data_IF_631936365176
#
_entry.id   IF_631936365176
#
_cell.length_a   1.000
_cell.length_b   1.000
_cell.length_c   1.000
_cell.angle_alpha   90.00
_cell.angle_beta   90.00
_cell.angle_gamma   90.00
#
_symmetry.space_group_name_H-M   'P 1'
#
loop_
_entity.id
_entity.type
_entity.pdbx_description
1 polymer ?
2 non-polymer ?
3 non-polymer ?
4 non-polymer ?
5 water ?
#
# COMPACT_ATOMS: atom_id res chain seq x y z
C UNK A 1 12.73 -9.45 31.48
N UNK A 3 12.30 -9.07 27.61
CA UNK A 3 12.12 -10.05 26.59
C UNK A 3 11.45 -9.43 25.40
N UNK A 4 12.01 -9.65 24.23
CA UNK A 4 11.38 -9.20 23.02
C UNK A 4 10.07 -9.97 22.81
N UNK A 5 9.10 -9.30 22.17
CA UNK A 5 7.86 -10.01 21.85
C UNK A 5 8.11 -11.19 20.89
N UNK A 6 7.27 -12.21 20.94
CA UNK A 6 7.40 -13.36 20.07
C UNK A 6 6.84 -13.07 18.68
N UNK A 7 7.55 -13.55 17.66
CA UNK A 7 6.99 -13.66 16.32
C UNK A 7 5.92 -14.76 16.32
N UNK A 8 4.86 -14.54 15.54
CA UNK A 8 3.69 -15.40 15.58
C UNK A 8 3.63 -16.24 14.32
N UNK A 9 3.68 -17.58 14.48
CA UNK A 9 3.57 -18.47 13.31
C UNK A 9 2.12 -18.88 13.03
N UNK A 10 1.70 -18.80 11.76
CA UNK A 10 0.44 -19.38 11.31
C UNK A 10 0.71 -20.38 10.20
N UNK A 11 0.39 -21.65 10.42
CA UNK A 11 0.61 -22.69 9.39
C UNK A 11 -0.46 -22.58 8.31
N UNK A 12 -0.06 -22.28 7.09
CA UNK A 12 -0.97 -22.16 5.94
C UNK A 12 -1.23 -23.46 5.16
N UNK A 13 -0.20 -24.31 5.07
CA UNK A 13 -0.18 -25.59 4.34
C UNK A 13 0.71 -26.52 5.15
N UNK A 14 0.30 -27.77 5.28
CA UNK A 14 1.10 -28.77 5.94
C UNK A 14 0.66 -30.06 5.32
N UNK A 15 1.44 -30.56 4.37
CA UNK A 15 1.04 -31.79 3.66
C UNK A 15 2.23 -32.75 3.49
N UNK A 16 2.08 -33.75 2.64
CA UNK A 16 3.15 -34.73 2.40
C UNK A 16 4.49 -34.14 2.00
N UNK A 17 4.46 -32.97 1.36
CA UNK A 17 5.63 -32.41 0.70
C UNK A 17 6.21 -31.17 1.34
N UNK A 18 5.35 -30.31 1.89
CA UNK A 18 5.77 -29.01 2.42
C UNK A 18 4.99 -28.64 3.67
N UNK A 19 5.62 -27.79 4.48
CA UNK A 19 4.96 -27.07 5.54
C UNK A 19 5.22 -25.60 5.29
N UNK A 20 4.15 -24.83 5.16
CA UNK A 20 4.26 -23.41 4.83
C UNK A 20 3.71 -22.64 6.01
N UNK A 21 4.54 -21.78 6.59
CA UNK A 21 4.23 -21.05 7.79
C UNK A 21 4.42 -19.56 7.51
N UNK A 22 3.41 -18.73 7.81
CA UNK A 22 3.55 -17.29 7.81
C UNK A 22 4.10 -16.93 9.17
N UNK A 23 5.16 -16.14 9.18
CA UNK A 23 5.78 -15.64 10.41
C UNK A 23 5.57 -14.14 10.49
N UNK A 24 4.87 -13.69 11.53
CA UNK A 24 4.59 -12.26 11.69
C UNK A 24 5.31 -11.70 12.91
N UNK A 25 6.22 -10.76 12.67
CA UNK A 25 7.04 -10.19 13.72
C UNK A 25 6.50 -8.88 14.19
N UNK A 26 6.14 -8.76 15.48
CA UNK A 26 5.87 -7.42 16.01
C UNK A 26 7.11 -6.58 15.85
N UNK A 27 6.96 -5.25 15.90
CA UNK A 27 8.14 -4.40 16.05
C UNK A 27 9.07 -4.88 17.22
N UNK A 28 10.35 -5.06 16.93
CA UNK A 28 11.29 -5.52 17.94
C UNK A 28 11.21 -7.01 18.23
N UNK A 29 10.39 -7.75 17.47
CA UNK A 29 10.03 -9.09 17.85
C UNK A 29 11.10 -10.08 17.40
N UNK A 30 11.04 -11.29 17.96
CA UNK A 30 12.00 -12.36 17.60
C UNK A 30 11.40 -13.78 17.58
N UNK A 31 12.08 -14.69 16.92
CA UNK A 31 11.69 -16.11 16.90
C UNK A 31 12.00 -16.90 18.15
N UNK A 32 13.08 -16.51 18.82
CA UNK A 32 13.79 -17.38 19.76
C UNK A 32 14.72 -18.27 18.96
N UNK A 33 15.73 -18.81 19.61
CA UNK A 33 16.63 -19.71 18.94
C UNK A 33 15.88 -20.96 18.48
N UNK A 34 16.26 -21.45 17.33
CA UNK A 34 15.70 -22.67 16.75
C UNK A 34 16.69 -23.28 15.75
N UNK A 35 16.47 -24.55 15.42
CA UNK A 35 17.26 -25.25 14.43
C UNK A 35 16.34 -25.63 13.28
N UNK A 36 16.74 -25.36 12.04
CA UNK A 36 15.94 -25.76 10.90
C UNK A 36 16.22 -27.19 10.57
N UNK A 37 15.16 -28.01 10.62
CA UNK A 37 15.27 -29.47 10.36
C UNK A 37 15.08 -29.84 8.89
N UNK A 39 15.50 -28.23 4.58
CA UNK A 39 15.76 -27.12 3.61
C UNK A 39 14.50 -26.27 3.54
N UNK A 40 14.67 -24.97 3.36
CA UNK A 40 13.52 -24.06 3.35
C UNK A 40 13.68 -22.90 2.41
N UNK A 41 12.53 -22.35 2.01
CA UNK A 41 12.45 -21.17 1.19
C UNK A 41 11.79 -20.03 1.96
N UNK A 42 12.38 -18.83 1.89
CA UNK A 42 11.81 -17.67 2.53
C UNK A 42 11.28 -16.76 1.43
N UNK A 43 9.98 -16.47 1.47
CA UNK A 43 9.41 -15.44 0.63
C UNK A 43 9.04 -14.24 1.49
N UNK A 44 9.86 -13.17 1.47
CA UNK A 44 9.50 -12.01 2.26
C UNK A 44 8.22 -11.34 1.78
N UNK A 46 7.46 -8.32 3.33
CA UNK A 46 7.80 -7.00 3.79
C UNK A 46 9.19 -6.72 3.29
N UNK A 47 9.43 -5.49 2.86
CA UNK A 47 10.80 -5.08 2.54
C UNK A 47 11.39 -4.45 3.78
N UNK A 48 12.51 -4.94 4.23
CA UNK A 48 13.12 -4.41 5.44
C UNK A 48 14.25 -5.26 5.96
N UNK A 49 14.99 -4.75 6.95
CA UNK A 49 16.10 -5.49 7.55
C UNK A 49 15.60 -6.58 8.54
N UNK A 50 16.34 -7.68 8.62
CA UNK A 50 16.20 -8.61 9.71
C UNK A 50 17.56 -8.71 10.35
N UNK A 51 17.58 -8.98 11.65
CA UNK A 51 18.83 -9.12 12.38
C UNK A 51 18.95 -10.60 12.67
N UNK A 52 20.00 -11.21 12.16
CA UNK A 52 20.18 -12.66 12.31
C UNK A 52 21.30 -12.95 13.29
N UNK A 53 20.96 -13.65 14.37
CA UNK A 53 21.94 -14.04 15.41
C UNK A 53 22.30 -15.49 15.24
N UNK A 54 23.56 -15.75 15.02
CA UNK A 54 24.04 -17.10 14.81
C UNK A 54 25.13 -17.30 15.84
N UNK A 55 25.57 -18.54 15.99
CA UNK A 55 26.60 -18.81 16.97
C UNK A 55 27.83 -17.88 16.88
N UNK A 56 28.23 -17.46 15.68
CA UNK A 56 29.44 -16.66 15.50
C UNK A 56 29.27 -15.14 15.57
N UNK A 57 28.03 -14.65 15.50
CA UNK A 57 27.82 -13.23 15.48
C UNK A 57 26.40 -12.82 15.06
N UNK A 58 26.24 -11.53 14.78
CA UNK A 58 24.98 -10.92 14.43
C UNK A 58 25.19 -10.06 13.20
N UNK A 59 24.29 -10.22 12.22
CA UNK A 59 24.34 -9.45 10.98
C UNK A 59 22.99 -8.92 10.61
N UNK A 60 23.00 -7.75 9.98
CA UNK A 60 21.81 -7.19 9.38
C UNK A 60 21.69 -7.71 7.96
N UNK A 61 20.54 -8.32 7.65
CA UNK A 61 20.27 -8.80 6.28
C UNK A 61 19.08 -8.03 5.70
N UNK A 62 19.22 -7.56 4.45
CA UNK A 62 18.20 -6.72 3.83
C UNK A 62 17.28 -7.56 2.98
N UNK A 63 16.02 -7.66 3.37
CA UNK A 63 15.07 -8.45 2.62
C UNK A 63 14.21 -7.56 1.71
N UNK A 64 13.80 -8.09 0.58
CA UNK A 64 12.92 -7.39 -0.34
C UNK A 64 11.65 -8.20 -0.50
N UNK A 65 10.50 -7.54 -0.35
CA UNK A 65 9.25 -8.24 -0.55
C UNK A 65 9.26 -8.95 -1.91
N UNK A 66 8.89 -10.22 -1.88
CA UNK A 66 8.74 -11.02 -3.08
C UNK A 66 10.01 -11.56 -3.68
N UNK A 67 11.16 -11.31 -3.04
CA UNK A 67 12.46 -11.79 -3.51
C UNK A 67 12.85 -12.93 -2.60
N UNK A 68 12.64 -14.14 -3.11
CA UNK A 68 12.83 -15.34 -2.30
C UNK A 68 14.31 -15.74 -2.22
N UNK A 69 14.59 -16.54 -1.21
CA UNK A 69 15.87 -17.17 -1.10
C UNK A 69 15.72 -18.48 -0.37
N UNK A 70 16.73 -19.32 -0.48
CA UNK A 70 16.72 -20.62 0.20
C UNK A 70 17.95 -20.80 1.10
N UNK A 71 17.76 -21.57 2.18
CA UNK A 71 18.81 -21.87 3.18
C UNK A 71 18.72 -23.36 3.47
N UNK A 72 19.85 -24.00 3.76
CA UNK A 72 19.79 -25.47 3.92
C UNK A 72 19.39 -25.97 5.31
N UNK A 73 18.95 -27.21 5.36
CA UNK A 73 18.78 -27.90 6.63
C UNK A 73 20.02 -27.63 7.51
N UNK A 74 19.79 -27.30 8.79
CA UNK A 74 20.85 -27.22 9.79
C UNK A 74 21.13 -25.82 10.30
N UNK A 75 20.52 -24.81 9.68
CA UNK A 75 20.64 -23.44 10.17
C UNK A 75 20.20 -23.37 11.62
N UNK A 76 21.02 -22.75 12.46
CA UNK A 76 20.69 -22.49 13.88
C UNK A 76 20.80 -21.02 14.07
N UNK A 77 19.73 -20.39 14.51
CA UNK A 77 19.74 -18.95 14.73
C UNK A 77 18.52 -18.43 15.49
N UNK A 78 18.61 -17.15 15.85
CA UNK A 78 17.54 -16.35 16.37
C UNK A 78 17.34 -15.23 15.34
N UNK A 79 16.10 -14.93 15.01
CA UNK A 79 15.84 -13.92 14.02
C UNK A 79 15.02 -12.81 14.68
N UNK A 80 15.43 -11.58 14.46
CA UNK A 80 14.87 -10.42 15.12
C UNK A 80 14.43 -9.40 14.08
N UNK A 81 13.28 -8.79 14.31
CA UNK A 81 12.79 -7.65 13.53
C UNK A 81 13.20 -6.35 14.24
N UNK A 82 14.23 -5.66 13.74
CA UNK A 82 14.73 -4.49 14.46
C UNK A 82 13.95 -3.20 14.16
N UNK A 83 12.90 -3.29 13.35
CA UNK A 83 12.17 -2.12 12.91
C UNK A 83 10.99 -1.79 13.82
N UNK A 84 10.38 -0.63 13.56
CA UNK A 84 9.28 -0.11 14.34
C UNK A 84 7.91 -0.56 13.83
N UNK A 85 7.91 -1.43 12.82
CA UNK A 85 6.72 -1.90 12.20
C UNK A 85 6.82 -3.41 12.01
N UNK A 86 5.66 -4.01 11.78
CA UNK A 86 5.55 -5.46 11.67
C UNK A 86 6.29 -5.92 10.45
N UNK A 87 6.98 -7.06 10.58
CA UNK A 87 7.69 -7.69 9.47
C UNK A 87 7.09 -9.06 9.24
N UNK A 88 6.83 -9.40 7.97
CA UNK A 88 6.18 -10.66 7.65
C UNK A 88 6.95 -11.40 6.54
N UNK A 89 7.12 -12.71 6.73
CA UNK A 89 7.59 -13.59 5.68
C UNK A 89 6.86 -14.93 5.72
N UNK A 90 6.86 -15.58 4.55
CA UNK A 90 6.32 -16.89 4.38
C UNK A 90 7.49 -17.87 4.22
N UNK A 91 7.51 -18.88 5.08
CA UNK A 91 8.55 -19.88 5.10
C UNK A 91 8.02 -21.22 4.60
N UNK A 92 8.69 -21.78 3.59
CA UNK A 92 8.26 -23.04 2.94
C UNK A 92 9.30 -24.11 3.23
N UNK A 93 8.98 -25.03 4.11
CA UNK A 93 9.91 -26.07 4.50
C UNK A 93 9.61 -27.30 3.62
N UNK A 94 10.69 -27.93 3.15
CA UNK A 94 10.58 -29.04 2.21
C UNK A 94 10.80 -30.34 2.96
N UNK A 95 9.77 -31.20 2.98
CA UNK A 95 9.85 -32.41 3.78
C UNK A 95 10.72 -33.43 3.03
N UNK A 96 11.35 -34.30 3.81
CA UNK A 96 12.12 -35.38 3.19
C UNK A 96 11.29 -36.62 3.34
N UNK B 4 -2.06 -10.78 -26.35
CA UNK B 4 -1.85 -10.06 -25.07
C UNK B 4 -0.38 -9.74 -24.79
N UNK B 5 -0.15 -8.74 -23.93
CA UNK B 5 1.19 -8.64 -23.41
C UNK B 5 1.57 -9.93 -22.65
N UNK B 6 2.86 -10.25 -22.60
CA UNK B 6 3.35 -11.40 -21.88
C UNK B 6 3.68 -11.13 -20.42
N UNK B 7 3.29 -12.04 -19.54
CA UNK B 7 3.76 -11.99 -18.16
C UNK B 7 5.24 -12.32 -18.21
N UNK B 8 6.01 -11.84 -17.23
CA UNK B 8 7.45 -12.03 -17.22
C UNK B 8 7.79 -12.97 -16.06
N UNK B 9 8.22 -14.22 -16.37
CA UNK B 9 8.76 -15.14 -15.34
C UNK B 9 10.22 -14.83 -15.11
N UNK B 10 10.59 -14.66 -13.85
CA UNK B 10 11.98 -14.63 -13.42
C UNK B 10 12.26 -15.76 -12.43
N UNK B 11 13.20 -16.64 -12.77
CA UNK B 11 13.53 -17.73 -11.90
C UNK B 11 14.46 -17.17 -10.81
N UNK B 12 14.05 -17.36 -9.57
CA UNK B 12 14.79 -16.87 -8.39
C UNK B 12 15.69 -17.94 -7.74
N UNK B 13 15.20 -19.18 -7.77
CA UNK B 13 15.90 -20.35 -7.22
C UNK B 13 15.64 -21.53 -8.16
N UNK B 14 16.68 -22.31 -8.47
CA UNK B 14 16.51 -23.56 -9.22
C UNK B 14 17.52 -24.60 -8.76
N UNK B 15 17.18 -25.31 -7.69
CA UNK B 15 18.11 -26.28 -7.09
C UNK B 15 17.57 -27.70 -7.12
N UNK B 16 18.16 -28.60 -6.32
CA UNK B 16 17.73 -30.00 -6.37
C UNK B 16 16.34 -30.20 -5.77
N UNK B 17 15.86 -29.22 -4.99
CA UNK B 17 14.59 -29.40 -4.26
C UNK B 17 13.42 -28.62 -4.86
N UNK B 18 13.68 -27.42 -5.35
CA UNK B 18 12.61 -26.57 -5.85
C UNK B 18 13.05 -25.68 -7.02
N UNK B 19 12.09 -25.17 -7.76
CA UNK B 19 12.31 -24.11 -8.73
C UNK B 19 11.26 -23.02 -8.37
N UNK B 20 11.78 -21.85 -8.05
CA UNK B 20 10.95 -20.72 -7.64
C UNK B 20 10.99 -19.64 -8.70
N UNK B 21 9.82 -19.28 -9.21
CA UNK B 21 9.69 -18.30 -10.28
C UNK B 21 8.77 -17.20 -9.83
N UNK B 22 9.22 -15.98 -9.99
CA UNK B 22 8.38 -14.81 -9.88
C UNK B 22 7.66 -14.60 -11.20
N UNK B 23 6.34 -14.48 -11.14
CA UNK B 23 5.57 -14.11 -12.32
C UNK B 23 5.01 -12.71 -12.16
N UNK B 24 5.45 -11.80 -13.03
CA UNK B 24 5.04 -10.40 -13.00
C UNK B 24 4.18 -10.17 -14.22
N UNK B 25 2.90 -9.87 -14.00
CA UNK B 25 1.93 -9.63 -15.08
C UNK B 25 1.71 -8.13 -15.32
N UNK B 26 2.01 -7.63 -16.55
CA UNK B 26 1.52 -6.28 -16.86
C UNK B 26 -0.01 -6.33 -16.91
N UNK B 27 -0.68 -5.17 -16.87
CA UNK B 27 -2.14 -5.25 -17.07
C UNK B 27 -2.52 -6.03 -18.35
N UNK B 28 -3.46 -6.96 -18.23
CA UNK B 28 -3.87 -7.80 -19.34
C UNK B 28 -2.92 -8.90 -19.78
N UNK B 29 -1.80 -9.06 -19.07
CA UNK B 29 -0.75 -9.97 -19.54
C UNK B 29 -1.11 -11.41 -19.32
N UNK B 30 -0.52 -12.30 -20.10
CA UNK B 30 -0.78 -13.73 -19.97
C UNK B 30 0.48 -14.57 -19.89
N UNK B 31 0.34 -15.72 -19.29
CA UNK B 31 1.44 -16.69 -19.28
C UNK B 31 1.57 -17.44 -20.60
N UNK B 32 0.47 -17.58 -21.33
CA UNK B 32 0.33 -18.64 -22.31
C UNK B 32 -0.06 -19.95 -21.66
N UNK B 33 -0.69 -20.79 -22.45
CA UNK B 33 -1.05 -22.10 -22.02
C UNK B 33 0.15 -22.96 -21.63
N UNK B 34 0.01 -23.65 -20.50
CA UNK B 34 1.02 -24.60 -20.03
C UNK B 34 0.41 -25.67 -19.14
N UNK B 35 1.16 -26.72 -18.96
CA UNK B 35 0.80 -27.79 -18.05
C UNK B 35 1.91 -27.88 -17.02
N UNK B 36 1.50 -27.92 -15.76
CA UNK B 36 2.40 -28.05 -14.63
C UNK B 36 2.90 -29.47 -14.49
N UNK B 37 4.21 -29.65 -14.53
CA UNK B 37 4.80 -30.99 -14.42
C UNK B 37 5.06 -31.38 -12.95
N UNK B 39 3.89 -30.62 -8.53
CA UNK B 39 3.13 -30.02 -7.46
C UNK B 39 3.77 -28.68 -7.15
N UNK B 40 2.96 -27.68 -6.81
CA UNK B 40 3.49 -26.34 -6.62
C UNK B 40 2.72 -25.55 -5.58
N UNK B 41 3.41 -24.55 -5.05
CA UNK B 41 2.82 -23.66 -4.08
C UNK B 41 2.84 -22.24 -4.68
N UNK B 42 1.75 -21.49 -4.50
CA UNK B 42 1.66 -20.11 -4.96
C UNK B 42 1.63 -19.16 -3.75
N UNK B 43 2.56 -18.21 -3.72
CA UNK B 43 2.50 -17.10 -2.79
C UNK B 43 2.15 -15.79 -3.51
N UNK B 44 0.88 -15.35 -3.36
CA UNK B 44 0.49 -14.11 -4.00
C UNK B 44 1.17 -12.92 -3.39
N UNK B 46 0.23 -9.87 -4.57
CA UNK B 46 -0.78 -8.86 -4.92
C UNK B 46 -2.13 -9.44 -4.58
N UNK B 47 -3.05 -8.63 -4.09
CA UNK B 47 -4.43 -9.08 -3.89
C UNK B 47 -5.19 -8.71 -5.13
N UNK B 48 -5.92 -9.66 -5.68
CA UNK B 48 -6.71 -9.37 -6.82
C UNK B 48 -7.11 -10.62 -7.53
N UNK B 49 -7.92 -10.45 -8.55
CA UNK B 49 -8.36 -11.55 -9.39
C UNK B 49 -7.36 -11.98 -10.46
N UNK B 50 -7.32 -13.29 -10.73
CA UNK B 50 -6.71 -13.80 -11.94
C UNK B 50 -7.73 -14.53 -12.80
N UNK B 51 -7.56 -14.44 -14.12
CA UNK B 51 -8.42 -15.17 -15.07
C UNK B 51 -7.62 -16.38 -15.53
N UNK B 52 -8.17 -17.55 -15.29
CA UNK B 52 -7.53 -18.80 -15.70
C UNK B 52 -8.39 -19.42 -16.80
N UNK B 53 -7.81 -19.60 -17.99
CA UNK B 53 -8.46 -20.40 -19.04
C UNK B 53 -8.05 -21.82 -18.77
N UNK B 54 -9.04 -22.69 -18.63
CA UNK B 54 -8.83 -24.07 -18.16
C UNK B 54 -9.57 -25.02 -19.09
N UNK B 55 -9.26 -26.31 -19.01
CA UNK B 55 -10.07 -27.29 -19.77
C UNK B 55 -11.56 -27.35 -19.46
N UNK B 56 -11.95 -26.85 -18.30
CA UNK B 56 -13.35 -26.69 -17.93
C UNK B 56 -13.92 -25.31 -18.21
N UNK B 57 -13.17 -24.44 -18.90
CA UNK B 57 -13.60 -23.10 -19.25
C UNK B 57 -12.94 -22.00 -18.45
N UNK B 58 -13.49 -20.79 -18.54
CA UNK B 58 -12.86 -19.63 -17.94
C UNK B 58 -13.18 -19.61 -16.45
N UNK B 59 -12.19 -19.37 -15.62
CA UNK B 59 -12.39 -19.31 -14.18
C UNK B 59 -11.71 -18.03 -13.67
N UNK B 60 -12.42 -17.18 -12.94
CA UNK B 60 -11.82 -16.05 -12.29
C UNK B 60 -11.62 -16.42 -10.85
N UNK B 61 -10.39 -16.21 -10.36
CA UNK B 61 -10.02 -16.59 -9.01
C UNK B 61 -9.52 -15.41 -8.24
N UNK B 62 -9.91 -15.34 -6.98
CA UNK B 62 -9.44 -14.33 -6.04
C UNK B 62 -8.18 -14.80 -5.33
N UNK B 63 -7.09 -14.07 -5.51
CA UNK B 63 -5.85 -14.25 -4.74
C UNK B 63 -5.75 -13.17 -3.67
N UNK B 64 -5.15 -13.51 -2.53
CA UNK B 64 -4.99 -12.56 -1.46
C UNK B 64 -3.50 -12.52 -1.12
N UNK B 65 -2.94 -11.33 -1.09
CA UNK B 65 -1.54 -11.14 -0.79
C UNK B 65 -1.18 -11.87 0.49
N UNK B 66 -0.13 -12.66 0.39
CA UNK B 66 0.38 -13.34 1.54
C UNK B 66 -0.32 -14.62 1.94
N UNK B 67 -1.36 -15.03 1.20
CA UNK B 67 -2.11 -16.25 1.53
C UNK B 67 -1.79 -17.30 0.50
N UNK B 68 -0.93 -18.21 0.92
CA UNK B 68 -0.42 -19.22 0.03
C UNK B 68 -1.41 -20.36 -0.14
N UNK B 69 -1.25 -21.09 -1.25
CA UNK B 69 -2.07 -22.27 -1.52
C UNK B 69 -1.24 -23.20 -2.38
N UNK B 70 -1.69 -24.44 -2.53
CA UNK B 70 -0.95 -25.43 -3.32
C UNK B 70 -1.90 -26.05 -4.34
N UNK B 71 -1.32 -26.43 -5.46
CA UNK B 71 -1.97 -27.16 -6.53
C UNK B 71 -1.09 -28.29 -7.06
N UNK B 72 -1.73 -29.30 -7.65
CA UNK B 72 -1.04 -30.51 -8.05
C UNK B 72 -0.45 -30.49 -9.44
N UNK B 73 0.53 -31.38 -9.62
CA UNK B 73 1.01 -31.70 -10.93
C UNK B 73 -0.19 -31.95 -11.83
N UNK B 74 -0.10 -31.47 -13.06
CA UNK B 74 -1.15 -31.76 -14.04
C UNK B 74 -2.11 -30.61 -14.32
N UNK B 75 -2.09 -29.59 -13.47
CA UNK B 75 -2.91 -28.41 -13.74
C UNK B 75 -2.53 -27.89 -15.11
N UNK B 76 -3.53 -27.68 -15.97
CA UNK B 76 -3.28 -27.15 -17.31
C UNK B 76 -4.14 -25.90 -17.55
N UNK B 77 -3.51 -24.80 -17.93
CA UNK B 77 -4.24 -23.52 -18.00
C UNK B 77 -3.41 -22.40 -18.68
N UNK B 78 -4.07 -21.29 -19.00
CA UNK B 78 -3.45 -20.04 -19.35
C UNK B 78 -3.89 -19.02 -18.30
N UNK B 79 -2.92 -18.30 -17.73
CA UNK B 79 -3.21 -17.37 -16.65
C UNK B 79 -3.08 -15.98 -17.21
N UNK B 80 -4.12 -15.18 -16.95
CA UNK B 80 -4.25 -13.81 -17.49
C UNK B 80 -4.51 -12.86 -16.32
N UNK B 81 -3.93 -11.65 -16.39
CA UNK B 81 -4.17 -10.61 -15.43
C UNK B 81 -5.28 -9.71 -15.97
N UNK B 82 -6.52 -9.84 -15.44
CA UNK B 82 -7.72 -9.11 -15.94
C UNK B 82 -7.89 -7.73 -15.29
N UNK B 83 -6.84 -7.22 -14.67
CA UNK B 83 -6.89 -5.93 -14.05
C UNK B 83 -6.12 -4.86 -14.81
N UNK B 84 -6.27 -3.61 -14.34
CA UNK B 84 -5.57 -2.47 -14.90
C UNK B 84 -4.29 -2.14 -14.14
N UNK B 85 -3.87 -3.03 -13.25
CA UNK B 85 -2.62 -2.85 -12.54
C UNK B 85 -1.78 -4.12 -12.68
N UNK B 86 -0.50 -4.00 -12.32
CA UNK B 86 0.42 -5.16 -12.32
C UNK B 86 0.00 -6.17 -11.26
N UNK B 87 0.25 -7.43 -11.55
CA UNK B 87 -0.06 -8.49 -10.65
C UNK B 87 1.18 -9.35 -10.54
N UNK B 88 1.54 -9.70 -9.30
CA UNK B 88 2.69 -10.55 -9.06
C UNK B 88 2.41 -11.70 -8.13
N UNK B 89 2.93 -12.87 -8.47
CA UNK B 89 2.97 -13.95 -7.50
C UNK B 89 4.26 -14.73 -7.65
N UNK B 90 4.62 -15.43 -6.59
CA UNK B 90 5.77 -16.32 -6.59
C UNK B 90 5.28 -17.76 -6.60
N UNK B 91 5.83 -18.56 -7.49
CA UNK B 91 5.45 -19.95 -7.64
C UNK B 91 6.63 -20.84 -7.25
N UNK B 92 6.40 -21.73 -6.31
CA UNK B 92 7.41 -22.68 -5.85
C UNK B 92 7.04 -24.09 -6.36
N UNK B 93 7.77 -24.57 -7.36
CA UNK B 93 7.56 -25.94 -7.88
C UNK B 93 8.43 -26.92 -7.11
N UNK B 94 7.80 -27.98 -6.63
CA UNK B 94 8.50 -28.99 -5.86
C UNK B 94 9.05 -30.12 -6.74
N UNK B 95 10.39 -30.33 -6.74
CA UNK B 95 11.06 -31.33 -7.60
C UNK B 95 11.07 -32.72 -6.95
N UNK C 1 -15.85 25.80 -32.06
CA UNK C 1 -16.84 25.90 -30.96
C UNK C 1 -16.08 26.07 -29.67
N UNK C 3 -14.15 25.47 -26.45
CA UNK C 3 -13.17 24.51 -25.99
C UNK C 3 -12.88 24.85 -24.55
N UNK C 4 -13.40 24.03 -23.63
CA UNK C 4 -13.13 24.19 -22.20
C UNK C 4 -11.66 23.93 -21.95
N UNK C 5 -10.98 24.82 -21.21
CA UNK C 5 -9.58 24.53 -20.93
C UNK C 5 -9.43 23.25 -20.13
N UNK C 6 -8.29 22.58 -20.27
CA UNK C 6 -8.07 21.39 -19.48
C UNK C 6 -7.72 21.70 -18.03
N UNK C 7 -8.31 20.94 -17.11
CA UNK C 7 -7.83 20.87 -15.75
C UNK C 7 -6.43 20.30 -15.72
N UNK C 8 -5.60 20.83 -14.83
CA UNK C 8 -4.22 20.37 -14.76
C UNK C 8 -4.01 19.48 -13.54
N UNK C 9 -3.70 18.20 -13.77
CA UNK C 9 -3.33 17.27 -12.70
C UNK C 9 -1.83 17.30 -12.42
N UNK C 10 -1.47 17.58 -11.17
CA UNK C 10 -0.10 17.49 -10.70
C UNK C 10 -0.02 16.38 -9.68
N UNK C 11 0.79 15.36 -10.00
CA UNK C 11 0.99 14.23 -9.09
C UNK C 11 1.98 14.66 -8.00
N UNK C 12 1.52 14.63 -6.74
CA UNK C 12 2.32 15.05 -5.58
C UNK C 12 2.96 13.88 -4.90
N UNK C 13 2.30 12.71 -4.95
CA UNK C 13 2.76 11.48 -4.32
C UNK C 13 2.36 10.32 -5.23
N UNK C 14 3.27 9.40 -5.50
CA UNK C 14 2.92 8.14 -6.14
C UNK C 14 3.84 7.09 -5.56
N UNK C 15 3.32 6.30 -4.62
CA UNK C 15 4.13 5.30 -3.92
C UNK C 15 3.39 3.96 -3.85
N UNK C 16 3.81 3.06 -2.93
CA UNK C 16 3.21 1.73 -2.89
C UNK C 16 1.75 1.71 -2.41
N UNK C 17 1.34 2.75 -1.67
CA UNK C 17 0.07 2.76 -0.98
C UNK C 17 -0.92 3.76 -1.55
N UNK C 18 -0.43 4.92 -2.01
CA UNK C 18 -1.33 5.96 -2.51
C UNK C 18 -0.82 6.68 -3.75
N UNK C 19 -1.72 7.32 -4.51
CA UNK C 19 -1.31 8.27 -5.56
C UNK C 19 -2.14 9.54 -5.28
N UNK C 20 -1.48 10.66 -5.12
CA UNK C 20 -2.08 11.93 -4.72
C UNK C 20 -1.86 12.95 -5.81
N UNK C 21 -2.99 13.47 -6.34
CA UNK C 21 -2.96 14.41 -7.44
C UNK C 21 -3.72 15.68 -7.09
N UNK C 22 -3.09 16.84 -7.33
CA UNK C 22 -3.75 18.15 -7.31
C UNK C 22 -4.40 18.37 -8.64
N UNK C 23 -5.72 18.62 -8.62
CA UNK C 23 -6.44 19.02 -9.84
C UNK C 23 -6.76 20.50 -9.75
N UNK C 24 -6.24 21.26 -10.72
CA UNK C 24 -6.36 22.72 -10.75
C UNK C 24 -7.12 23.04 -12.02
N UNK C 25 -8.34 23.54 -11.85
CA UNK C 25 -9.23 23.87 -12.94
C UNK C 25 -9.20 25.36 -13.26
N UNK C 26 -8.85 25.68 -14.48
CA UNK C 26 -9.10 27.05 -14.89
C UNK C 26 -10.59 27.35 -14.87
N UNK C 27 -10.95 28.64 -14.88
CA UNK C 27 -12.36 28.98 -15.03
C UNK C 27 -12.95 28.26 -16.26
N UNK C 28 -14.05 27.54 -16.08
CA UNK C 28 -14.70 26.79 -17.14
C UNK C 28 -14.04 25.51 -17.59
N UNK C 29 -13.02 25.07 -16.85
CA UNK C 29 -12.19 23.98 -17.26
C UNK C 29 -12.83 22.63 -16.97
N UNK C 30 -12.28 21.59 -17.56
CA UNK C 30 -12.81 20.25 -17.39
C UNK C 30 -11.71 19.22 -17.40
N UNK C 31 -12.01 18.07 -16.82
CA UNK C 31 -11.06 16.96 -16.79
C UNK C 31 -11.02 16.19 -18.11
N UNK C 32 -12.13 16.15 -18.81
CA UNK C 32 -12.37 15.12 -19.83
C UNK C 32 -12.92 13.87 -19.13
N UNK C 33 -13.56 13.01 -19.90
CA UNK C 33 -14.12 11.78 -19.36
C UNK C 33 -13.01 10.86 -18.86
N UNK C 34 -13.20 10.28 -17.69
CA UNK C 34 -12.28 9.25 -17.18
C UNK C 34 -12.96 8.29 -16.22
N UNK C 35 -12.32 7.13 -16.02
CA UNK C 35 -12.81 6.16 -15.06
C UNK C 35 -11.82 6.02 -13.92
N UNK C 36 -12.34 5.95 -12.71
CA UNK C 36 -11.50 5.82 -11.53
C UNK C 36 -11.15 4.39 -11.27
N UNK C 37 -9.85 4.09 -11.25
CA UNK C 37 -9.41 2.72 -11.09
C UNK C 37 -9.23 2.31 -9.63
N UNK C 39 -10.53 3.34 -5.23
CA UNK C 39 -11.28 4.11 -4.23
C UNK C 39 -10.43 5.33 -3.95
N UNK C 40 -11.07 6.47 -3.70
CA UNK C 40 -10.31 7.67 -3.49
C UNK C 40 -10.97 8.67 -2.56
N UNK C 41 -10.13 9.53 -1.97
CA UNK C 41 -10.57 10.60 -1.06
C UNK C 41 -10.32 11.92 -1.80
N UNK C 42 -11.23 12.88 -1.68
CA UNK C 42 -11.04 14.24 -2.20
C UNK C 42 -10.98 15.21 -1.02
N UNK C 43 -9.98 16.09 -1.03
CA UNK C 43 -9.90 17.20 -0.10
C UNK C 43 -10.02 18.49 -0.93
N UNK C 44 -11.20 19.12 -0.89
CA UNK C 44 -11.36 20.35 -1.67
C UNK C 44 -10.49 21.45 -1.13
N UNK C 46 -11.05 24.51 -2.48
CA UNK C 46 -11.92 25.59 -2.87
C UNK C 46 -13.35 25.24 -2.50
N UNK C 47 -14.12 26.22 -2.08
CA UNK C 47 -15.52 26.03 -1.82
C UNK C 47 -16.28 26.44 -3.10
N UNK C 48 -17.18 25.59 -3.54
CA UNK C 48 -17.97 25.86 -4.74
C UNK C 48 -18.53 24.63 -5.41
N UNK C 49 -19.45 24.85 -6.37
CA UNK C 49 -20.05 23.81 -7.15
C UNK C 49 -19.11 23.31 -8.30
N UNK C 50 -19.14 22.01 -8.55
CA UNK C 50 -18.60 21.43 -9.74
C UNK C 50 -19.74 20.75 -10.50
N UNK C 51 -19.64 20.71 -11.84
CA UNK C 51 -20.64 20.04 -12.64
C UNK C 51 -20.10 18.68 -12.96
N UNK C 52 -20.87 17.66 -12.59
CA UNK C 52 -20.44 16.25 -12.80
C UNK C 52 -21.28 15.67 -13.92
N UNK C 53 -20.63 15.17 -14.96
CA UNK C 53 -21.33 14.50 -16.07
C UNK C 53 -20.98 13.03 -15.92
N UNK C 54 -22.02 12.19 -15.79
CA UNK C 54 -21.85 10.77 -15.54
C UNK C 54 -22.79 9.99 -16.46
N UNK C 55 -22.62 8.67 -16.53
CA UNK C 55 -23.52 7.86 -17.36
C UNK C 55 -25.00 7.92 -17.01
N UNK C 56 -25.28 8.25 -15.75
CA UNK C 56 -26.63 8.34 -15.27
C UNK C 56 -27.17 9.76 -15.38
N UNK C 57 -26.37 10.71 -15.90
CA UNK C 57 -26.85 12.10 -16.00
C UNK C 57 -25.89 13.11 -15.38
N UNK C 58 -26.28 14.39 -15.40
CA UNK C 58 -25.42 15.48 -14.92
C UNK C 58 -26.04 16.16 -13.71
N UNK C 59 -25.19 16.59 -12.79
CA UNK C 59 -25.67 17.23 -11.57
C UNK C 59 -24.56 18.12 -11.03
N UNK C 60 -24.94 19.10 -10.22
CA UNK C 60 -24.05 19.98 -9.55
C UNK C 60 -23.68 19.35 -8.24
N UNK C 61 -22.39 19.34 -7.95
CA UNK C 61 -21.88 18.82 -6.70
C UNK C 61 -21.28 19.99 -5.94
N UNK C 62 -21.73 20.22 -4.70
CA UNK C 62 -21.16 21.31 -3.89
C UNK C 62 -19.98 20.80 -3.07
N UNK C 63 -18.83 21.43 -3.25
CA UNK C 63 -17.66 21.12 -2.44
C UNK C 63 -17.43 22.22 -1.45
N UNK C 64 -16.95 21.88 -0.27
CA UNK C 64 -16.62 22.84 0.77
C UNK C 64 -15.11 22.70 1.06
N UNK C 65 -14.38 23.82 0.96
CA UNK C 65 -12.94 23.80 1.26
C UNK C 65 -12.59 23.10 2.57
N UNK C 66 -11.69 22.12 2.54
CA UNK C 66 -11.33 21.42 3.75
C UNK C 66 -12.23 20.33 4.25
N UNK C 67 -13.34 20.07 3.57
CA UNK C 67 -14.28 19.05 3.98
C UNK C 67 -14.11 17.87 3.06
N UNK C 68 -13.37 16.87 3.53
CA UNK C 68 -13.10 15.72 2.72
C UNK C 68 -14.33 14.86 2.39
N UNK C 69 -14.21 14.08 1.33
CA UNK C 69 -15.20 13.04 1.04
C UNK C 69 -14.57 11.89 0.28
N UNK C 70 -15.32 10.81 0.15
CA UNK C 70 -14.75 9.60 -0.45
C UNK C 70 -15.68 9.09 -1.54
N UNK C 71 -15.08 8.38 -2.51
CA UNK C 71 -15.77 7.84 -3.69
C UNK C 71 -15.15 6.50 -4.08
N UNK C 72 -15.97 5.62 -4.69
CA UNK C 72 -15.53 4.25 -4.94
C UNK C 72 -14.84 4.04 -6.27
N UNK C 73 -14.00 3.02 -6.32
CA UNK C 73 -13.45 2.55 -7.57
C UNK C 73 -14.56 2.41 -8.61
N UNK C 74 -14.27 2.81 -9.84
CA UNK C 74 -15.22 2.72 -10.91
C UNK C 74 -16.13 3.90 -11.20
N UNK C 75 -16.10 4.97 -10.38
CA UNK C 75 -16.75 6.20 -10.75
C UNK C 75 -16.25 6.54 -12.16
N UNK C 76 -17.19 6.87 -13.02
CA UNK C 76 -16.86 7.27 -14.38
C UNK C 76 -17.55 8.60 -14.69
N UNK C 77 -16.75 9.61 -15.06
CA UNK C 77 -17.29 10.96 -15.19
C UNK C 77 -16.39 11.96 -15.93
N UNK C 78 -17.03 13.05 -16.31
CA UNK C 78 -16.35 14.27 -16.68
C UNK C 78 -16.67 15.35 -15.64
N UNK C 79 -15.64 16.06 -15.21
CA UNK C 79 -15.81 17.06 -14.18
C UNK C 79 -15.50 18.45 -14.76
N UNK C 80 -16.43 19.38 -14.54
CA UNK C 80 -16.39 20.73 -15.06
C UNK C 80 -16.41 21.77 -13.92
N UNK C 81 -15.58 22.80 -14.04
CA UNK C 81 -15.59 23.92 -13.15
C UNK C 81 -16.39 25.05 -13.79
N UNK C 82 -17.61 25.25 -13.32
CA UNK C 82 -18.49 26.29 -13.88
C UNK C 82 -18.18 27.76 -13.48
N UNK C 83 -17.25 27.96 -12.58
CA UNK C 83 -17.08 29.28 -12.01
C UNK C 83 -16.04 30.11 -12.78
N UNK C 84 -16.04 31.42 -12.53
CA UNK C 84 -15.13 32.34 -13.22
C UNK C 84 -13.75 32.46 -12.58
N UNK C 85 -13.48 31.66 -11.54
CA UNK C 85 -12.17 31.64 -10.89
C UNK C 85 -11.67 30.18 -10.84
N UNK C 86 -10.40 30.03 -10.51
CA UNK C 86 -9.77 28.71 -10.45
C UNK C 86 -10.43 27.86 -9.39
N UNK C 87 -10.46 26.55 -9.61
CA UNK C 87 -11.02 25.61 -8.62
C UNK C 87 -10.01 24.50 -8.44
N UNK C 88 -9.72 24.16 -7.16
CA UNK C 88 -8.68 23.19 -6.83
C UNK C 88 -9.18 22.17 -5.86
N UNK C 89 -8.84 20.91 -6.08
CA UNK C 89 -8.97 19.86 -5.08
C UNK C 89 -7.82 18.89 -5.18
N UNK C 90 -7.57 18.16 -4.08
CA UNK C 90 -6.53 17.16 -3.99
C UNK C 90 -7.24 15.78 -3.90
N UNK C 91 -6.83 14.85 -4.76
CA UNK C 91 -7.41 13.51 -4.84
C UNK C 91 -6.39 12.50 -4.33
N UNK C 92 -6.78 11.73 -3.33
CA UNK C 92 -5.94 10.69 -2.77
C UNK C 92 -6.49 9.31 -3.16
N UNK C 93 -5.85 8.69 -4.16
CA UNK C 93 -6.21 7.32 -4.58
C UNK C 93 -5.50 6.27 -3.76
N UNK C 94 -6.28 5.29 -3.34
CA UNK C 94 -5.82 4.23 -2.45
C UNK C 94 -5.53 2.98 -3.27
N UNK C 95 -4.27 2.57 -3.24
CA UNK C 95 -3.81 1.41 -4.00
C UNK C 95 -4.22 0.10 -3.32
N UNK C 96 -4.38 -0.93 -4.14
CA UNK C 96 -4.55 -2.27 -3.65
C UNK C 96 -3.24 -2.76 -3.02
N UNK D 4 0.42 24.31 26.73
CA UNK D 4 -0.05 24.84 25.40
C UNK D 4 -1.53 24.51 25.19
N UNK D 5 -2.25 25.33 24.39
CA UNK D 5 -3.59 24.84 24.10
C UNK D 5 -3.55 23.56 23.26
N UNK D 6 -4.60 22.75 23.32
CA UNK D 6 -4.72 21.58 22.48
C UNK D 6 -5.23 21.83 21.07
N UNK D 7 -4.60 21.21 20.09
CA UNK D 7 -5.15 21.14 18.74
C UNK D 7 -6.44 20.30 18.83
N UNK D 8 -7.39 20.63 17.96
CA UNK D 8 -8.71 20.03 17.97
C UNK D 8 -8.89 19.15 16.73
N UNK D 9 -8.95 17.82 16.93
CA UNK D 9 -9.23 16.90 15.84
C UNK D 9 -10.73 16.76 15.57
N UNK D 10 -11.10 16.72 14.29
CA UNK D 10 -12.47 16.33 13.92
C UNK D 10 -12.39 15.21 12.90
N UNK D 11 -12.93 14.04 13.25
CA UNK D 11 -12.93 12.91 12.33
C UNK D 11 -13.99 13.13 11.25
N UNK D 12 -13.51 13.28 10.03
CA UNK D 12 -14.36 13.60 8.88
C UNK D 12 -14.85 12.33 8.26
N UNK D 13 -13.95 11.35 8.15
CA UNK D 13 -14.27 10.07 7.50
C UNK D 13 -13.63 8.93 8.29
N UNK D 14 -14.40 7.89 8.53
CA UNK D 14 -13.87 6.67 9.19
C UNK D 14 -14.51 5.47 8.54
N UNK D 15 -13.88 4.98 7.47
CA UNK D 15 -14.51 3.94 6.68
C UNK D 15 -13.58 2.72 6.50
N UNK D 16 -13.89 1.85 5.55
CA UNK D 16 -13.13 0.63 5.36
C UNK D 16 -11.67 0.85 4.97
N UNK D 17 -11.38 1.96 4.31
CA UNK D 17 -10.05 2.16 3.73
C UNK D 17 -9.25 3.24 4.43
N UNK D 18 -9.90 4.26 4.99
CA UNK D 18 -9.18 5.43 5.54
C UNK D 18 -9.84 5.99 6.81
N UNK D 19 -9.05 6.67 7.63
CA UNK D 19 -9.60 7.54 8.67
C UNK D 19 -9.08 8.93 8.33
N UNK D 20 -9.98 9.89 8.11
CA UNK D 20 -9.56 11.24 7.71
C UNK D 20 -9.87 12.18 8.88
N UNK D 21 -8.87 12.91 9.37
CA UNK D 21 -9.10 13.81 10.50
C UNK D 21 -8.61 15.20 10.18
N UNK D 22 -9.46 16.19 10.38
CA UNK D 22 -8.99 17.60 10.37
C UNK D 22 -8.39 17.94 11.71
N UNK D 23 -7.17 18.48 11.69
CA UNK D 23 -6.47 18.98 12.88
C UNK D 23 -6.42 20.49 12.81
N UNK D 24 -7.10 21.13 13.73
CA UNK D 24 -7.14 22.57 13.86
C UNK D 24 -6.31 23.01 15.07
N UNK D 25 -5.27 23.76 14.80
CA UNK D 25 -4.35 24.24 15.83
C UNK D 25 -4.64 25.69 16.14
N UNK D 26 -5.02 25.98 17.39
CA UNK D 26 -5.02 27.37 17.81
C UNK D 26 -3.59 27.91 17.82
N UNK D 27 -3.44 29.25 17.83
CA UNK D 27 -2.11 29.83 17.95
C UNK D 27 -1.36 29.19 19.11
N UNK D 28 -0.13 28.72 18.88
CA UNK D 28 0.69 28.09 19.92
C UNK D 28 0.23 26.69 20.37
N UNK D 29 -0.74 26.12 19.67
CA UNK D 29 -1.34 24.85 20.05
C UNK D 29 -0.49 23.64 19.67
N UNK D 30 -0.82 22.52 20.29
CA UNK D 30 -0.04 21.26 20.10
C UNK D 30 -0.95 20.05 20.12
N UNK D 31 -0.49 18.99 19.47
CA UNK D 31 -1.16 17.74 19.42
C UNK D 31 -0.94 16.96 20.72
N UNK D 32 0.21 17.16 21.34
CA UNK D 32 0.75 16.28 22.36
C UNK D 32 1.51 15.18 21.63
N UNK D 33 2.39 14.53 22.38
CA UNK D 33 3.18 13.44 21.83
C UNK D 33 2.29 12.26 21.46
N UNK D 34 2.57 11.68 20.31
CA UNK D 34 1.85 10.52 19.84
C UNK D 34 2.71 9.69 18.91
N UNK D 35 2.23 8.48 18.66
CA UNK D 35 2.84 7.55 17.71
C UNK D 35 1.83 7.23 16.61
N UNK D 36 2.24 7.40 15.36
CA UNK D 36 1.38 7.05 14.21
C UNK D 36 1.31 5.55 14.01
N UNK D 37 0.09 4.98 14.07
CA UNK D 37 -0.13 3.54 13.86
C UNK D 37 -0.36 3.13 12.39
N UNK D 39 0.51 4.42 8.04
CA UNK D 39 1.01 5.34 7.01
C UNK D 39 -0.05 6.41 6.79
N UNK D 40 0.40 7.63 6.50
CA UNK D 40 -0.52 8.75 6.45
C UNK D 40 -0.11 9.83 5.46
N UNK D 41 -1.12 10.58 5.01
CA UNK D 41 -0.95 11.67 4.09
C UNK D 41 -1.41 12.94 4.79
N UNK D 42 -0.61 14.00 4.68
CA UNK D 42 -0.99 15.31 5.23
C UNK D 42 -1.30 16.23 4.06
N UNK D 43 -2.50 16.81 4.07
CA UNK D 43 -2.86 17.89 3.17
C UNK D 43 -2.97 19.20 3.97
N UNK D 44 -1.97 20.09 3.83
CA UNK D 44 -2.07 21.37 4.54
C UNK D 44 -3.18 22.23 3.99
N UNK D 46 -3.24 25.34 5.22
CA UNK D 46 -2.60 26.59 5.58
C UNK D 46 -1.13 26.52 5.11
N UNK D 47 -0.57 27.62 4.65
CA UNK D 47 0.88 27.66 4.35
C UNK D 47 1.53 28.24 5.58
N UNK D 48 2.58 27.57 6.06
CA UNK D 48 3.28 28.01 7.25
C UNK D 48 4.08 26.95 7.96
N UNK D 49 4.76 27.35 9.06
CA UNK D 49 5.62 26.47 9.83
C UNK D 49 4.87 25.63 10.84
N UNK D 50 5.30 24.40 11.00
CA UNK D 50 4.96 23.65 12.20
C UNK D 50 6.25 23.24 12.85
N UNK D 51 6.24 23.16 14.17
CA UNK D 51 7.39 22.74 14.95
C UNK D 51 7.22 21.27 15.24
N UNK D 52 8.11 20.43 14.71
CA UNK D 52 8.05 19.00 14.94
C UNK D 52 9.12 18.64 15.97
N UNK D 53 8.69 18.08 17.09
CA UNK D 53 9.58 17.73 18.17
C UNK D 53 9.80 16.25 18.13
N UNK D 54 11.09 15.84 18.10
CA UNK D 54 11.51 14.45 18.19
C UNK D 54 12.64 14.45 19.20
N UNK D 55 13.06 13.26 19.64
CA UNK D 55 14.17 13.14 20.61
C UNK D 55 15.41 14.01 20.30
N UNK D 56 15.64 14.27 19.04
CA UNK D 56 16.90 14.86 18.56
C UNK D 56 16.91 16.38 18.63
N UNK D 57 15.73 16.96 18.63
CA UNK D 57 15.64 18.41 18.65
C UNK D 57 14.32 18.75 18.02
N UNK D 58 14.10 20.03 17.84
CA UNK D 58 12.89 20.49 17.24
C UNK D 58 13.31 21.02 15.89
N UNK D 59 12.51 20.75 14.86
CA UNK D 59 12.70 21.35 13.55
C UNK D 59 11.48 22.16 13.19
N UNK D 60 11.69 23.23 12.45
CA UNK D 60 10.57 24.00 11.91
C UNK D 60 10.35 23.54 10.50
N UNK D 61 9.26 22.81 10.29
CA UNK D 61 8.88 22.27 8.98
C UNK D 61 7.95 23.21 8.24
N UNK D 62 8.29 23.56 6.99
CA UNK D 62 7.47 24.44 6.18
C UNK D 62 6.42 23.60 5.43
N UNK D 63 5.15 23.85 5.71
CA UNK D 63 4.07 23.24 4.96
C UNK D 63 3.55 24.25 3.97
N UNK D 64 3.11 23.74 2.82
CA UNK D 64 2.58 24.57 1.76
C UNK D 64 1.12 24.15 1.55
N UNK D 65 0.20 25.11 1.65
CA UNK D 65 -1.20 24.89 1.42
C UNK D 65 -1.45 24.11 0.13
N UNK D 66 -2.19 23.02 0.26
CA UNK D 66 -2.56 22.22 -0.86
C UNK D 66 -1.49 21.31 -1.42
N UNK D 67 -0.30 21.26 -0.80
CA UNK D 67 0.80 20.35 -1.24
C UNK D 67 0.96 19.22 -0.23
N UNK D 68 0.46 18.06 -0.64
CA UNK D 68 0.42 16.93 0.23
C UNK D 68 1.82 16.29 0.40
N UNK D 69 1.97 15.56 1.49
CA UNK D 69 3.14 14.73 1.70
C UNK D 69 2.72 13.54 2.54
N UNK D 70 3.57 12.53 2.56
CA UNK D 70 3.26 11.30 3.29
C UNK D 70 4.37 10.93 4.26
N UNK D 71 4.00 10.28 5.36
CA UNK D 71 4.98 9.76 6.36
C UNK D 71 4.52 8.38 6.73
N UNK D 72 5.43 7.53 7.22
CA UNK D 72 5.06 6.18 7.52
C UNK D 72 4.58 5.93 8.94
N UNK D 73 3.90 4.80 9.11
CA UNK D 73 3.64 4.26 10.42
C UNK D 73 4.92 4.26 11.24
N UNK D 74 4.80 4.56 12.52
CA UNK D 74 5.95 4.59 13.39
C UNK D 74 6.49 5.95 13.76
N UNK D 75 6.14 6.99 13.00
CA UNK D 75 6.50 8.39 13.35
C UNK D 75 6.02 8.67 14.77
N UNK D 76 6.92 9.16 15.61
CA UNK D 76 6.57 9.40 17.01
C UNK D 76 7.09 10.79 17.34
N UNK D 77 6.19 11.71 17.67
CA UNK D 77 6.57 13.12 17.76
C UNK D 77 5.44 13.94 18.38
N UNK D 78 5.74 15.20 18.64
CA UNK D 78 4.75 16.23 19.02
C UNK D 78 4.77 17.30 17.94
N UNK D 79 3.60 17.82 17.62
CA UNK D 79 3.48 18.86 16.58
C UNK D 79 2.92 20.10 17.21
N UNK D 80 3.62 21.20 17.02
CA UNK D 80 3.23 22.49 17.57
C UNK D 80 3.01 23.51 16.48
N UNK D 81 2.02 24.37 16.66
CA UNK D 81 1.82 25.54 15.78
C UNK D 81 2.48 26.74 16.43
N UNK D 82 3.65 27.17 15.91
CA UNK D 82 4.38 28.23 16.59
C UNK D 82 3.87 29.64 16.25
N UNK D 83 2.86 29.74 15.40
CA UNK D 83 2.41 31.04 14.84
C UNK D 83 1.33 31.65 15.70
N UNK D 84 1.09 32.95 15.52
CA UNK D 84 0.03 33.65 16.25
C UNK D 84 -1.34 33.50 15.62
N UNK D 85 -1.43 32.76 14.52
CA UNK D 85 -2.67 32.47 13.82
C UNK D 85 -2.94 30.96 13.78
N UNK D 86 -4.19 30.63 13.48
CA UNK D 86 -4.62 29.24 13.41
C UNK D 86 -3.97 28.49 12.28
N UNK D 87 -3.74 27.20 12.48
CA UNK D 87 -3.15 26.38 11.40
C UNK D 87 -4.02 25.13 11.30
N UNK D 88 -4.38 24.76 10.06
CA UNK D 88 -5.22 23.59 9.80
C UNK D 88 -4.55 22.69 8.76
N UNK D 89 -4.58 21.41 9.07
CA UNK D 89 -4.33 20.39 8.06
C UNK D 89 -5.30 19.23 8.14
N UNK D 90 -5.36 18.50 7.03
CA UNK D 90 -6.14 17.29 6.96
C UNK D 90 -5.22 16.05 6.85
N UNK D 91 -5.42 15.08 7.74
CA UNK D 91 -4.59 13.91 7.88
C UNK D 91 -5.40 12.72 7.43
N UNK D 92 -4.84 11.99 6.48
CA UNK D 92 -5.53 10.83 5.90
C UNK D 92 -4.68 9.60 6.25
N UNK D 93 -5.20 8.80 7.17
CA UNK D 93 -4.54 7.60 7.63
C UNK D 93 -5.02 6.43 6.79
N UNK D 94 -4.07 5.60 6.33
CA UNK D 94 -4.38 4.52 5.45
C UNK D 94 -4.54 3.25 6.26
N UNK D 95 -5.73 2.67 6.26
CA UNK D 95 -5.95 1.49 7.09
C UNK D 95 -5.22 0.32 6.47
N UNK D 96 -4.81 -0.61 7.32
CA UNK D 96 -4.31 -1.92 6.87
C UNK D 96 -5.35 -2.57 5.96
N UNK D 97 -4.88 -3.34 4.97
CA UNK D 97 -5.80 -3.97 4.02
#
# INVERSE_FOLDING_TARGET
GXKRPGAIPTVQIDNERVKVTEWRFPPGGETGWHRHSXDYVVVPXTTGPLLLETPEGSVTSQLTRGVSYTRPEGVEHNVINPSDTEFVFVEIEIKAA
GXKRPGAIPTVQIDNERVKVTEWRFPPGGETGWHRHSXDYVVVPXTTGPLLLETPEGSVTSQLTRGVSYTRPEGVEHNVINPSDTEFVFVEIEIKAA
GXKRPGAIPTVQIDNERVKVTEWRFPPGGETGWHRHSXDYVVVPXTTGPLLLETPEGSVTSQLTRGVSYTRPEGVEHNVINPSDTEFVFVEIEIKAA
GXKRPGAIPTVQIDNERVKVTEWRFPPGGETGWHRHSXDYVVVPXTTGPLLLETPEGSVTSQLTRGVSYTRPEGVEHNVINPSDTEFVFVEIEIKAA
#
